data_IF_954791623134
#
_entry.id   IF_954791623134
#
_cell.length_a   1.000
_cell.length_b   1.000
_cell.length_c   1.000
_cell.angle_alpha   90.00
_cell.angle_beta   90.00
_cell.angle_gamma   90.00
#
_symmetry.space_group_name_H-M   'P 1'
#
loop_
_entity.id
_entity.type
_entity.pdbx_description
1 polymer ?
#
# COMPACT_ATOMS: atom_id res chain seq x y z
N UNK A 1 6.69 23.60 -9.00
CA UNK A 1 5.97 22.44 -9.15
C UNK A 1 5.47 21.64 -10.57
N UNK A 2 6.28 20.81 -10.95
CA UNK A 2 6.29 20.04 -12.52
C UNK A 2 5.72 18.41 -12.33
N UNK A 3 5.54 17.90 -13.66
CA UNK A 3 5.14 16.45 -13.71
C UNK A 3 6.40 16.33 -14.95
N UNK A 4 6.66 14.89 -15.10
CA UNK A 4 6.85 14.08 -16.35
C UNK A 4 6.43 13.34 -16.54
N UNK A 5 5.80 13.20 -17.92
CA UNK A 5 4.72 12.00 -18.44
C UNK A 5 5.66 10.92 -18.97
N UNK A 6 5.35 9.88 -19.52
CA UNK A 6 6.15 8.47 -19.99
C UNK A 6 5.36 8.49 -21.56
N UNK A 7 5.68 7.68 -22.68
CA UNK A 7 5.22 7.31 -23.33
C UNK A 7 3.68 6.90 -23.53
N UNK A 8 3.34 6.82 -22.74
CA UNK A 8 1.88 6.25 -22.58
C UNK A 8 0.29 7.04 -21.84
N UNK A 9 1.03 8.05 -21.83
CA UNK A 9 0.13 9.42 -20.83
C UNK A 9 0.30 8.63 -19.16
N UNK A 10 1.32 7.88 -18.87
CA UNK A 10 1.84 7.56 -17.46
C UNK A 10 2.56 8.81 -17.45
N UNK A 11 2.31 9.02 -15.69
CA UNK A 11 3.28 10.47 -14.98
C UNK A 11 4.40 8.90 -14.55
N UNK A 12 5.72 9.85 -14.95
CA UNK A 12 6.76 8.91 -14.31
C UNK A 12 7.41 9.23 -13.35
N UNK A 13 7.81 10.85 -13.12
CA UNK A 13 8.16 11.38 -12.35
C UNK A 13 7.00 12.95 -11.75
N UNK A 14 7.53 13.58 -10.51
CA UNK A 14 7.17 14.62 -10.00
C UNK A 14 7.98 15.17 -9.72
N UNK A 15 8.20 16.72 -9.72
CA UNK A 15 9.01 17.60 -8.89
C UNK A 15 8.29 18.58 -8.27
N UNK A 16 8.47 18.48 -6.68
CA UNK A 16 7.94 19.33 -5.79
C UNK A 16 9.12 20.48 -5.13
N UNK A 17 8.24 21.26 -4.55
CA UNK A 17 8.80 22.71 -3.84
C UNK A 17 8.68 22.44 -2.51
N UNK A 18 9.79 22.24 -1.42
CA UNK A 18 9.10 22.45 0.30
C UNK A 18 8.42 24.19 0.47
N UNK A 19 7.60 23.77 1.37
CA UNK A 19 7.11 25.20 1.58
C UNK A 19 6.88 25.24 2.71
N UNK A 20 7.88 25.72 3.67
CA UNK A 20 7.90 25.71 5.20
C UNK A 20 6.87 27.23 5.82
N UNK A 21 6.77 27.89 4.67
CA UNK A 21 5.81 29.14 5.24
C UNK A 21 4.30 28.79 5.43
N UNK A 22 4.20 27.48 4.54
CA UNK A 22 2.34 27.29 4.97
C UNK A 22 2.01 26.83 6.25
N UNK A 23 0.50 26.86 6.12
CA UNK A 23 -0.36 26.15 6.94
C UNK A 23 -0.54 24.82 7.09
N UNK A 24 0.42 24.18 8.23
CA UNK A 24 0.48 22.76 8.58
C UNK A 24 -1.03 22.18 8.98
N UNK A 25 -1.55 23.21 9.27
CA UNK A 25 -3.15 22.19 9.70
C UNK A 25 -4.19 22.14 8.52
N UNK A 26 -3.89 22.70 7.48
CA UNK A 26 -4.70 22.96 6.07
C UNK A 26 -3.74 21.71 4.51
N UNK A 27 -2.95 21.71 4.95
CA UNK A 27 -1.63 20.30 4.60
C UNK A 27 -1.94 19.04 4.42
N UNK A 28 -2.30 18.71 3.45
CA UNK A 28 -2.89 17.33 3.06
C UNK A 28 -1.55 16.21 3.26
N UNK A 29 -1.06 15.33 4.45
CA UNK A 29 -0.16 14.76 4.59
C UNK A 29 -0.48 13.25 3.78
N UNK A 30 0.97 12.75 3.42
CA UNK A 30 1.38 11.63 2.44
C UNK A 30 2.62 10.91 3.02
N UNK A 31 2.02 9.45 2.99
CA UNK A 31 3.26 8.77 3.04
C UNK A 31 4.67 8.00 1.56
N UNK A 32 5.96 8.40 1.99
CA UNK A 32 6.88 8.21 1.11
C UNK A 32 8.03 7.46 1.73
N UNK A 33 8.77 6.87 0.87
CA UNK A 33 10.13 6.22 0.88
C UNK A 33 11.24 7.61 0.46
N UNK A 34 12.47 7.45 0.71
CA UNK A 34 13.19 7.98 0.01
C UNK A 34 13.88 6.89 -0.65
N UNK A 35 14.86 8.09 -1.51
CA UNK A 35 15.77 7.24 -2.75
C UNK A 35 16.24 6.35 -2.39
N UNK A 36 16.79 5.31 -2.81
CA UNK A 36 18.19 4.36 -1.96
C UNK A 36 19.21 5.16 -2.06
N UNK A 37 19.56 4.35 -0.71
CA UNK A 37 20.98 5.01 -0.41
C UNK A 37 22.12 3.98 0.32
N UNK A 38 22.82 3.43 -0.02
CA UNK A 38 23.39 2.79 0.35
C UNK A 38 22.70 1.76 1.66
N UNK A 39 22.85 1.72 2.48
CA UNK A 39 22.74 0.96 3.91
C UNK A 39 20.66 1.83 3.73
N UNK A 40 20.26 2.34 3.45
CA UNK A 40 18.86 2.60 3.44
C UNK A 40 18.01 2.29 2.48
N UNK A 41 18.35 1.19 1.49
CA UNK A 41 17.50 1.61 0.28
C UNK A 41 16.09 0.58 0.68
N UNK A 42 15.14 1.21 -0.09
CA UNK A 42 14.28 0.18 -0.23
C UNK A 42 14.06 -1.39 -0.30
N UNK A 43 13.11 -2.06 0.06
CA UNK A 43 13.39 -3.28 -0.04
C UNK A 43 11.76 -3.77 -0.99
N UNK A 44 11.85 -4.78 -1.49
CA UNK A 44 10.71 -5.13 -2.08
C UNK A 44 9.95 -6.03 -1.20
N UNK A 45 8.94 -5.76 -1.34
CA UNK A 45 7.61 -6.90 -0.83
C UNK A 45 7.18 -7.00 -1.04
N UNK A 46 6.06 -8.25 -0.75
CA UNK A 46 4.49 -8.57 -1.11
C UNK A 46 3.59 -8.21 0.06
N UNK A 47 2.46 -7.24 -0.47
CA UNK A 47 1.80 -6.75 0.51
C UNK A 47 0.61 -7.86 0.72
N UNK A 48 0.00 -8.33 0.75
CA UNK A 48 -1.13 -9.61 1.47
C UNK A 48 -2.35 -8.60 2.14
N UNK A 49 -3.16 -8.12 1.23
CA UNK A 49 -3.92 -7.66 1.79
C UNK A 49 -5.65 -8.96 1.91
N UNK A 50 -6.40 -8.84 2.78
CA UNK A 50 -7.33 -9.92 2.96
C UNK A 50 -8.53 -9.40 3.24
N UNK A 51 -9.62 -9.61 2.16
CA UNK A 51 -10.76 -9.70 2.63
C UNK A 51 -11.67 -10.69 3.08
N UNK A 52 -12.99 -10.75 3.47
CA UNK A 52 -14.14 -11.32 3.92
C UNK A 52 -13.93 -13.07 2.95
N UNK A 53 -13.81 -14.03 3.92
CA UNK A 53 -13.95 -15.12 3.50
C UNK A 53 -15.69 -14.99 2.75
N UNK A 54 -16.39 -14.76 3.50
CA UNK A 54 -17.57 -14.90 2.70
C UNK A 54 -18.57 -13.82 2.61
N UNK A 55 -19.37 -13.39 1.25
CA UNK A 55 -20.05 -12.37 0.71
C UNK A 55 -21.56 -12.34 1.87
N UNK A 56 -21.85 -13.10 2.81
CA UNK A 56 -23.00 -12.85 3.81
C UNK A 56 -22.36 -12.65 5.23
N UNK A 57 -22.88 -11.60 5.82
CA UNK A 57 -22.51 -11.31 7.04
C UNK A 57 -22.83 -12.49 8.34
N UNK A 58 -24.10 -13.44 7.99
CA UNK A 58 -24.39 -14.05 8.84
C UNK A 58 -25.25 -14.81 8.01
N UNK A 59 -24.91 -16.38 8.14
CA UNK A 59 -25.16 -17.87 7.27
C UNK A 59 -26.47 -18.47 8.31
N UNK A 60 -27.33 -18.47 7.94
CA UNK A 60 -28.56 -19.05 8.47
C UNK A 60 -28.39 -20.41 8.15
N UNK A 61 -29.47 -21.78 8.81
CA UNK A 61 -29.51 -23.10 8.80
C UNK A 61 -29.70 -23.29 7.32
N UNK A 62 -30.50 -22.69 6.78
CA UNK A 62 -30.98 -23.19 4.83
C UNK A 62 -29.76 -23.07 3.97
N UNK A 63 -28.60 -22.23 4.46
CA UNK A 63 -27.55 -21.47 3.64
C UNK A 63 -26.25 -22.53 3.60
N UNK A 64 -26.06 -23.03 2.14
CA UNK A 64 -24.63 -23.80 2.01
C UNK A 64 -23.35 -22.75 1.88
N UNK A 65 -22.39 -22.44 2.66
CA UNK A 65 -21.72 -21.51 2.57
C UNK A 65 -20.60 -21.53 1.27
N UNK A 66 -21.03 -22.68 0.68
CA UNK A 66 -19.93 -22.86 -1.04
C UNK A 66 -20.85 -21.80 -1.66
N UNK A 67 -22.19 -21.88 -1.59
CA UNK A 67 -22.87 -19.96 -2.30
C UNK A 67 -22.17 -18.95 -1.76
N UNK A 68 -21.80 -18.95 -0.86
CA UNK A 68 -21.54 -17.52 -0.19
C UNK A 68 -20.07 -17.04 -0.12
N UNK A 69 -18.95 -17.93 -0.42
CA UNK A 69 -17.67 -17.88 -0.77
C UNK A 69 -17.07 -16.61 -1.38
N UNK A 70 -16.19 -15.67 -0.78
CA UNK A 70 -16.02 -14.65 -1.94
C UNK A 70 -14.90 -15.17 -3.02
N UNK A 71 -15.17 -14.64 -4.15
CA UNK A 71 -14.69 -15.07 -5.05
C UNK A 71 -12.90 -14.70 -5.44
N UNK A 72 -12.72 -13.92 -4.97
CA UNK A 72 -11.23 -13.30 -4.12
C UNK A 72 -11.15 -12.40 -2.99
N UNK A 73 -10.28 -13.15 -1.86
CA UNK A 73 -10.13 -13.32 -0.45
C UNK A 73 -8.66 -12.92 -0.02
N UNK A 74 -8.04 -12.67 -1.22
CA UNK A 74 -6.71 -12.11 -0.90
C UNK A 74 -5.73 -11.72 -2.12
N UNK A 75 -5.65 -10.56 -1.85
CA UNK A 75 -5.08 -9.35 -2.89
C UNK A 75 -3.34 -9.66 -2.45
N UNK A 76 -2.54 -9.86 -4.11
CA UNK A 76 -1.12 -9.81 -3.66
C UNK A 76 -0.39 -8.41 -4.38
N UNK A 77 0.17 -7.56 -3.57
CA UNK A 77 0.88 -6.62 -4.55
C UNK A 77 2.39 -6.22 -4.32
N UNK A 78 2.96 -6.36 -5.31
CA UNK A 78 4.53 -5.83 -4.88
C UNK A 78 4.58 -4.33 -4.74
N UNK A 79 5.60 -3.97 -3.99
CA UNK A 79 5.55 -3.22 -3.41
C UNK A 79 7.30 -2.62 -2.56
N UNK A 80 7.17 -1.99 -2.52
CA UNK A 80 8.59 -1.48 -1.63
C UNK A 80 8.59 -1.06 -0.59
N UNK A 81 9.25 -1.18 0.36
CA UNK A 81 8.79 -0.91 2.15
C UNK A 81 10.58 0.00 2.15
N UNK A 82 10.03 0.35 3.95
CA UNK A 82 11.71 1.00 4.09
C UNK A 82 12.45 -0.36 4.72
N UNK A 83 13.56 0.03 4.41
CA UNK A 83 14.75 -0.87 4.71
C UNK A 83 14.60 -1.55 6.31
N UNK A 84 14.06 -0.23 7.35
CA UNK A 84 13.66 -1.11 8.65
C UNK A 84 12.61 -2.06 8.67
N UNK A 85 11.96 -2.98 7.51
CA UNK A 85 11.00 -4.38 7.95
C UNK A 85 11.97 -5.37 7.20
N UNK A 86 13.40 -5.19 7.67
CA UNK A 86 14.37 -5.97 7.26
C UNK A 86 14.94 -6.70 8.89
N UNK A 87 14.32 -6.43 9.54
CA UNK A 87 14.61 -6.24 10.95
C UNK A 87 13.78 -7.18 11.98
N UNK A 88 12.46 -7.48 11.43
CA UNK A 88 11.29 -7.63 12.03
C UNK A 88 11.29 -9.73 11.83
N UNK A 89 10.73 -9.70 12.57
CA UNK A 89 10.28 -11.04 13.32
C UNK A 89 8.93 -11.83 12.71
N UNK A 90 8.52 -12.87 12.27
CA UNK A 90 7.26 -13.28 12.20
C UNK A 90 6.69 -12.94 13.41
N UNK A 91 5.32 -12.46 13.47
CA UNK A 91 4.66 -12.13 14.87
C UNK A 91 4.67 -10.82 15.02
N UNK A 92 5.40 -9.97 14.48
CA UNK A 92 5.63 -8.42 14.64
C UNK A 92 4.59 -7.73 14.04
N UNK A 93 3.89 -6.54 14.96
CA UNK A 93 3.19 -5.58 14.21
C UNK A 93 3.08 -4.22 14.07
N UNK A 94 3.28 -3.53 13.05
CA UNK A 94 3.86 -2.41 12.22
C UNK A 94 2.81 -1.38 12.58
#
# INVERSE_FOLDING_TARGET
>A
RSKKTGSGSEIASLMMDLYLEGDFRKTKKITWLAQATGEHSPVDVTLLDYDYLITKKKLEEEDDVKDFVAPMTEFREDALADANVTTLEKGDII
#
